data_IF_811109774166
#
_entry.id   IF_811109774166
#
_cell.length_a   1.000
_cell.length_b   1.000
_cell.length_c   1.000
_cell.angle_alpha   90.00
_cell.angle_beta   90.00
_cell.angle_gamma   90.00
#
_symmetry.space_group_name_H-M   'P 1'
#
loop_
_entity.id
_entity.type
_entity.pdbx_description
1 polymer ?
#
# COMPACT_ATOMS: atom_id res chain seq x y z
N UNK A 1 11.34 14.15 -23.42
CA UNK A 1 10.72 14.71 -22.63
C UNK A 1 11.80 13.79 -21.91
N UNK A 2 12.07 15.16 -20.36
CA UNK A 2 13.10 14.56 -19.35
C UNK A 2 12.09 13.79 -18.55
N UNK A 3 12.48 12.89 -17.61
CA UNK A 3 11.61 12.02 -16.25
C UNK A 3 12.20 13.43 -15.56
N UNK A 4 11.42 13.76 -14.51
CA UNK A 4 11.51 14.77 -13.21
C UNK A 4 10.33 13.87 -11.82
N UNK A 5 11.09 14.00 -10.25
CA UNK A 5 10.29 13.09 -9.66
C UNK A 5 9.69 14.90 -8.88
N UNK A 6 9.04 15.27 -8.35
CA UNK A 6 8.75 15.54 -7.35
C UNK A 6 8.14 15.10 -6.27
N UNK A 7 8.43 15.24 -4.97
CA UNK A 7 8.31 14.58 -3.87
C UNK A 7 7.56 15.83 -3.08
N UNK A 8 6.60 15.38 -2.15
CA UNK A 8 5.46 15.85 -1.71
C UNK A 8 6.06 14.97 0.13
N UNK A 9 5.40 16.25 0.91
CA UNK A 9 6.04 15.71 2.11
C UNK A 9 5.85 14.47 2.89
N UNK A 10 4.21 13.63 2.45
CA UNK A 10 4.12 12.46 3.20
C UNK A 10 4.96 11.41 3.29
N UNK A 11 5.92 11.49 2.24
CA UNK A 11 7.30 10.50 2.56
C UNK A 11 8.51 11.17 1.04
N UNK A 12 8.70 12.21 1.59
CA UNK A 12 10.04 12.63 1.06
C UNK A 12 11.24 11.74 0.62
N UNK A 13 11.73 10.88 2.23
CA UNK A 13 12.67 9.44 1.60
C UNK A 13 12.25 8.66 0.36
N UNK A 14 11.22 8.30 0.26
CA UNK A 14 10.94 7.14 -0.71
C UNK A 14 10.71 7.67 -2.31
N UNK A 15 10.60 9.24 -2.26
CA UNK A 15 10.58 9.52 -3.73
C UNK A 15 12.11 10.00 -3.94
N UNK A 16 12.96 10.28 -2.75
CA UNK A 16 14.64 10.78 -3.07
C UNK A 16 15.16 9.17 -3.52
N UNK A 17 14.80 8.06 -2.68
CA UNK A 17 15.15 6.25 -3.32
C UNK A 17 14.70 6.66 -4.75
N UNK A 18 13.65 6.65 -5.00
CA UNK A 18 13.31 6.33 -6.61
C UNK A 18 14.02 7.23 -7.39
N UNK A 19 14.22 8.49 -7.27
CA UNK A 19 15.10 9.06 -8.04
C UNK A 19 16.69 8.95 -8.21
N UNK A 20 17.33 8.26 -7.19
CA UNK A 20 18.34 7.13 -7.39
C UNK A 20 18.51 6.83 -7.96
N UNK A 21 17.44 5.44 -7.64
CA UNK A 21 17.01 4.30 -8.50
C UNK A 21 16.88 4.37 -9.85
N UNK A 22 15.88 5.29 -10.29
CA UNK A 22 15.59 5.57 -11.45
C UNK A 22 16.55 6.11 -12.60
N UNK A 23 17.41 7.14 -11.99
CA UNK A 23 18.38 7.73 -12.42
C UNK A 23 17.56 9.48 -13.12
N UNK A 24 16.30 9.87 -12.31
CA UNK A 24 15.34 11.05 -12.79
C UNK A 24 15.62 11.86 -11.63
N UNK A 25 15.80 13.21 -12.07
CA UNK A 25 15.81 14.39 -11.80
C UNK A 25 15.03 14.66 -10.83
N UNK A 26 15.00 14.34 -9.35
CA UNK A 26 14.75 15.85 -8.13
C UNK A 26 14.15 16.79 -8.52
N UNK A 27 13.29 17.18 -8.50
CA UNK A 27 12.94 18.69 -8.97
C UNK A 27 12.91 19.37 -7.23
N UNK A 28 13.43 20.17 -7.41
CA UNK A 28 13.12 21.50 -6.07
C UNK A 28 11.53 21.41 -6.32
N UNK A 29 11.40 21.43 -4.57
CA UNK A 29 10.14 21.69 -4.24
C UNK A 29 9.61 21.96 -2.82
N UNK A 30 9.13 23.40 -2.53
CA UNK A 30 9.28 23.52 -1.15
C UNK A 30 7.61 23.64 -1.07
N UNK A 31 6.82 23.27 -0.02
CA UNK A 31 5.43 22.86 1.10
C UNK A 31 5.74 23.79 1.86
N UNK A 32 5.21 25.46 1.92
CA UNK A 32 5.06 26.21 3.26
C UNK A 32 3.46 25.83 3.91
N UNK A 33 3.61 25.93 5.33
CA UNK A 33 2.36 25.87 5.68
C UNK A 33 1.96 26.74 6.62
N UNK A 34 0.60 27.68 6.15
CA UNK A 34 0.21 28.92 6.92
C UNK A 34 -0.41 28.28 8.49
N UNK A 35 -0.56 29.39 8.98
CA UNK A 35 -0.80 29.51 10.11
C UNK A 35 -1.91 29.03 10.67
N UNK A 36 -2.95 28.74 9.60
CA UNK A 36 -4.76 28.62 9.74
C UNK A 36 -4.86 27.69 9.24
N UNK A 37 -3.60 26.85 8.82
CA UNK A 37 -3.45 25.12 8.21
C UNK A 37 -3.41 25.32 6.28
N UNK A 38 -3.80 26.12 5.49
CA UNK A 38 -3.15 26.18 4.27
C UNK A 38 -2.23 25.64 4.02
N UNK A 39 -2.04 25.10 2.94
CA UNK A 39 -0.73 24.65 2.27
C UNK A 39 -0.86 25.59 0.93
N UNK A 40 0.80 25.72 0.99
CA UNK A 40 1.45 26.50 -0.43
C UNK A 40 2.57 26.15 -0.81
N UNK A 41 2.55 24.76 -1.96
CA UNK A 41 3.04 24.10 -2.68
C UNK A 41 4.16 25.21 -3.96
N UNK A 42 5.35 25.10 -4.00
CA UNK A 42 5.75 25.81 -5.32
C UNK A 42 7.12 24.34 -5.35
N UNK A 43 6.68 24.46 -7.21
CA UNK A 43 7.63 23.39 -7.65
C UNK A 43 8.45 24.42 -8.21
N UNK A 44 9.82 24.18 -8.64
CA UNK A 44 11.13 24.38 -9.94
C UNK A 44 10.48 24.51 -11.20
N UNK A 45 10.42 25.02 -12.16
CA UNK A 45 10.44 25.22 -13.81
C UNK A 45 10.45 23.33 -14.41
N UNK A 46 9.53 23.10 -14.47
CA UNK A 46 9.36 21.78 -15.46
C UNK A 46 8.77 21.44 -16.29
N UNK A 47 9.21 23.10 -16.91
CA UNK A 47 8.96 22.98 -18.70
C UNK A 47 9.36 22.16 -19.57
N UNK A 48 8.20 21.37 -20.47
CA UNK A 48 8.34 20.22 -21.22
C UNK A 48 8.88 19.20 -20.37
N UNK A 49 8.79 18.85 -19.38
CA UNK A 49 9.44 17.69 -18.61
C UNK A 49 7.91 16.31 -18.18
N UNK A 50 8.32 15.35 -18.42
CA UNK A 50 7.47 14.21 -17.93
C UNK A 50 7.33 13.57 -16.23
N UNK A 51 6.88 14.37 -15.51
CA UNK A 51 6.54 14.96 -14.36
C UNK A 51 5.51 13.66 -13.27
N UNK A 52 6.71 13.30 -12.10
CA UNK A 52 5.57 12.28 -11.84
C UNK A 52 6.24 12.90 -10.03
N UNK A 53 4.80 12.56 -9.54
CA UNK A 53 4.68 13.78 -8.20
C UNK A 53 4.47 12.35 -6.90
N UNK A 54 5.21 12.40 -6.21
CA UNK A 54 5.38 11.16 -5.36
C UNK A 54 4.69 11.50 -4.05
N UNK A 55 3.27 11.25 -3.29
CA UNK A 55 2.81 11.75 -2.47
C UNK A 55 1.89 10.02 -2.22
N UNK A 56 2.41 9.78 -1.08
CA UNK A 56 1.17 8.82 -0.31
C UNK A 56 0.02 9.42 0.64
N UNK A 57 -1.23 9.11 0.49
CA UNK A 57 -1.89 9.71 0.83
C UNK A 57 -2.62 9.50 2.03
N UNK A 58 -1.81 8.64 3.35
CA UNK A 58 -1.63 8.13 4.43
C UNK A 58 -1.97 9.67 5.44
N UNK A 59 -1.92 8.79 6.67
CA UNK A 59 -2.14 10.08 7.72
C UNK A 59 -1.06 11.21 7.95
N UNK A 60 -1.15 12.45 8.53
CA UNK A 60 -2.99 12.72 8.21
C UNK A 60 -3.51 13.01 6.39
N UNK A 61 -4.26 12.09 6.59
CA UNK A 61 -4.89 11.61 5.39
C UNK A 61 -5.43 12.76 4.18
N UNK A 62 -6.38 13.67 5.06
CA UNK A 62 -6.73 14.88 4.09
C UNK A 62 -5.75 15.65 3.69
N UNK A 63 -4.97 16.49 4.91
CA UNK A 63 -3.79 17.33 4.59
C UNK A 63 -2.51 16.82 3.03
N UNK A 64 -2.82 15.26 3.34
CA UNK A 64 -1.51 14.78 2.20
C UNK A 64 -2.60 14.61 1.03
N UNK A 65 -3.96 14.37 0.60
CA UNK A 65 -4.80 14.43 -0.34
C UNK A 65 -4.62 16.11 -0.96
N UNK A 66 -4.98 17.05 0.01
CA UNK A 66 -5.04 18.54 -0.42
C UNK A 66 -3.55 18.76 -1.10
N UNK A 67 -2.96 18.57 -0.73
CA UNK A 67 -0.87 18.70 -0.85
C UNK A 67 -1.07 17.91 -2.09
N UNK A 68 -0.80 16.71 -2.22
CA UNK A 68 -1.16 16.22 -3.76
C UNK A 68 -1.69 17.02 -4.84
N UNK A 69 -2.99 17.48 -4.63
CA UNK A 69 -3.72 17.98 -5.38
C UNK A 69 -3.54 19.24 -5.74
N UNK A 70 -2.90 20.00 -4.50
CA UNK A 70 -2.06 21.24 -5.13
C UNK A 70 -0.74 21.44 -5.57
N UNK A 71 0.00 20.04 -5.49
CA UNK A 71 1.35 19.97 -6.12
C UNK A 71 1.23 19.39 -7.23
N UNK A 72 -0.03 18.68 -7.95
CA UNK A 72 -0.31 18.39 -9.61
C UNK A 72 -0.74 19.54 -9.77
N UNK A 73 -1.39 20.91 -9.37
CA UNK A 73 -1.89 21.24 -9.88
C UNK A 73 -0.46 23.00 -10.49
N UNK A 74 0.64 23.22 -9.20
CA UNK A 74 1.74 23.75 -9.73
C UNK A 74 2.48 23.31 -10.07
N UNK A 75 2.77 21.94 -10.39
CA UNK A 75 3.39 21.03 -11.76
C UNK A 75 2.92 21.35 -13.01
N UNK A 76 1.52 21.52 -13.49
CA UNK A 76 1.43 21.97 -14.56
C UNK A 76 1.30 23.42 -14.69
N UNK A 77 1.19 24.22 -13.70
CA UNK A 77 1.49 25.85 -13.29
C UNK A 77 2.78 26.07 -13.93
N UNK A 78 3.46 25.03 -13.48
CA UNK A 78 5.48 25.03 -14.11
C UNK A 78 5.23 24.61 -15.47
N UNK A 79 4.45 24.77 -16.54
CA UNK A 79 4.46 23.79 -17.62
C UNK A 79 5.41 22.37 -17.93
N UNK A 80 4.98 21.25 -16.96
CA UNK A 80 4.94 20.38 -17.27
C UNK A 80 4.57 19.50 -18.20
N UNK A 81 4.77 19.00 -19.32
CA UNK A 81 3.97 18.29 -20.17
C UNK A 81 3.09 17.14 -20.18
N UNK A 82 3.73 16.38 -18.90
CA UNK A 82 2.77 15.70 -18.27
C UNK A 82 2.87 14.98 -17.44
N UNK A 83 1.83 15.20 -16.49
CA UNK A 83 1.69 14.53 -14.99
C UNK A 83 1.16 13.90 -14.33
N UNK A 84 1.95 12.31 -13.92
CA UNK A 84 1.97 11.46 -13.40
C UNK A 84 1.72 11.60 -11.56
N UNK A 85 0.55 11.23 -10.88
CA UNK A 85 0.37 11.37 -9.53
C UNK A 85 0.90 9.85 -9.29
N UNK A 86 2.08 9.81 -8.83
CA UNK A 86 2.38 8.49 -7.99
C UNK A 86 1.93 8.88 -6.59
N UNK A 87 1.47 7.80 -5.92
CA UNK A 87 0.24 7.33 -4.71
C UNK A 87 0.81 5.98 -4.13
N UNK A 88 1.84 6.16 -3.57
CA UNK A 88 1.81 4.10 -2.77
C UNK A 88 1.06 3.95 -2.14
N UNK A 89 0.35 5.10 -1.33
CA UNK A 89 -0.10 4.08 -0.60
C UNK A 89 -1.59 5.13 -1.19
N UNK A 90 -2.60 4.67 -1.27
CA UNK A 90 -4.01 5.47 -1.68
C UNK A 90 -5.01 5.44 -0.29
N UNK A 91 -5.36 6.31 0.17
CA UNK A 91 -6.28 6.83 1.08
C UNK A 91 -7.34 6.95 0.65
N UNK A 92 -8.61 6.64 1.27
CA UNK A 92 -9.96 6.26 0.78
C UNK A 92 -10.45 4.90 -0.03
N UNK A 93 -9.18 4.36 0.18
CA UNK A 93 -9.39 3.16 -1.07
C UNK A 93 -10.61 1.93 -0.41
N UNK A 94 -10.67 2.22 0.59
CA UNK A 94 -11.51 1.12 1.67
C UNK A 94 -12.80 1.80 1.36
N UNK A 95 -13.56 2.63 0.65
CA UNK A 95 -14.79 3.36 0.45
C UNK A 95 -14.57 3.53 -0.84
N UNK A 96 -14.74 1.93 -1.25
CA UNK A 96 -14.98 1.28 -3.06
C UNK A 96 -16.74 1.48 -3.35
N UNK A 97 -17.18 1.26 -2.42
CA UNK A 97 -18.74 1.00 -2.73
C UNK A 97 -19.56 1.36 -1.34
N UNK A 98 -20.73 1.78 -1.84
CA UNK A 98 -21.97 2.32 -0.81
C UNK A 98 -22.73 0.74 -0.04
N UNK A 99 -22.36 0.75 1.28
CA UNK A 99 -22.78 -0.32 1.85
C UNK A 99 -24.56 0.19 2.73
N UNK A 100 -24.62 1.79 2.47
CA UNK A 100 -26.14 1.74 2.95
C UNK A 100 -26.50 3.50 1.88
N UNK A 101 -27.78 3.67 1.85
CA UNK A 101 -28.05 4.73 0.95
C UNK A 101 -27.38 5.95 1.93
N UNK A 102 -27.39 7.12 1.05
CA UNK A 102 -26.57 8.28 1.11
C UNK A 102 -25.13 8.16 1.46
N UNK A 103 -24.25 7.28 1.58
CA UNK A 103 -22.74 7.09 1.59
C UNK A 103 -22.37 7.50 0.19
N UNK A 104 -21.05 8.40 0.83
CA UNK A 104 -19.86 8.46 -0.30
C UNK A 104 -19.38 7.05 -0.76
N UNK A 105 -18.80 7.27 -1.92
CA UNK A 105 -17.80 6.23 -2.57
C UNK A 105 -16.36 7.17 -2.16
N UNK A 106 -15.64 7.66 -1.38
CA UNK A 106 -14.57 7.70 -0.82
C UNK A 106 -13.76 7.83 -2.25
N UNK A 107 -13.52 6.28 -2.61
CA UNK A 107 -12.38 6.24 -3.18
C UNK A 107 -12.24 6.92 -4.67
N UNK A 108 -13.63 7.34 -5.13
CA UNK A 108 -14.15 7.57 -6.58
C UNK A 108 -13.50 9.24 -6.08
N UNK A 109 -14.53 10.05 -5.54
CA UNK A 109 -14.29 11.29 -4.70
C UNK A 109 -12.62 11.35 -4.86
N UNK A 110 -11.81 10.76 -4.31
CA UNK A 110 -10.31 11.37 -4.43
C UNK A 110 -9.54 11.25 -5.51
N UNK A 111 -10.54 9.91 -6.41
CA UNK A 111 -9.49 10.12 -7.99
C UNK A 111 -10.39 10.94 -8.51
N UNK A 112 -11.47 11.29 -8.59
CA UNK A 112 -11.77 12.17 -9.56
C UNK A 112 -11.18 13.85 -8.86
N UNK A 113 -10.78 13.88 -7.90
CA UNK A 113 -9.99 15.28 -7.37
C UNK A 113 -8.42 15.40 -8.23
N UNK A 114 -8.25 14.10 -7.75
CA UNK A 114 -6.52 14.17 -8.38
C UNK A 114 -6.71 13.67 -9.98
N UNK A 115 -7.84 13.27 -10.75
CA UNK A 115 -7.81 13.76 -12.27
C UNK A 115 -8.30 15.31 -12.12
N UNK A 116 -9.27 15.87 -11.82
CA UNK A 116 -9.41 17.02 -11.96
C UNK A 116 -8.41 18.26 -11.53
N UNK A 117 -7.63 18.08 -10.40
CA UNK A 117 -6.04 18.65 -10.27
C UNK A 117 -5.03 18.23 -11.33
N UNK A 118 -4.98 17.65 -12.40
CA UNK A 118 -4.53 17.62 -13.82
C UNK A 118 -3.38 16.67 -13.84
N UNK A 119 -4.19 15.42 -12.89
CA UNK A 119 -2.91 14.10 -13.53
C UNK A 119 -3.90 13.81 -14.41
N UNK A 120 -2.58 13.14 -15.32
CA UNK A 120 -2.85 12.84 -16.68
C UNK A 120 -2.94 10.57 -16.65
N UNK A 121 -2.20 10.54 -15.39
CA UNK A 121 -2.35 8.88 -14.68
C UNK A 121 -2.08 9.19 -12.92
N UNK A 122 -2.67 8.04 -13.15
CA UNK A 122 -2.40 7.70 -11.23
C UNK A 122 -1.41 6.21 -11.34
N UNK A 123 -0.58 5.70 -10.66
CA UNK A 123 -0.16 4.96 -9.64
C UNK A 123 0.18 4.78 -8.75
N UNK A 124 -0.67 3.21 -8.33
CA UNK A 124 -0.60 2.75 -7.26
C UNK A 124 0.03 1.89 -6.52
N UNK A 125 0.08 1.24 -4.93
CA UNK A 125 0.87 0.16 -4.83
C UNK A 125 -0.20 -0.77 -4.50
N UNK A 126 -0.82 -2.23 -4.76
CA UNK A 126 -1.61 -2.68 -4.09
C UNK A 126 -2.60 -2.18 -3.21
N UNK A 127 -3.64 -1.61 -4.19
CA UNK A 127 -4.73 -0.57 -3.43
C UNK A 127 -5.93 -1.65 -3.14
N UNK A 128 -6.46 -1.03 -1.80
CA UNK A 128 -7.32 -2.37 -1.21
C UNK A 128 -8.54 -2.61 -2.23
N UNK A 129 -8.99 -1.89 -3.23
CA UNK A 129 -9.92 -2.57 -4.23
C UNK A 129 -9.49 -2.36 -6.16
N UNK A 130 -9.19 -3.32 -6.19
CA UNK A 130 -9.16 -3.58 -8.00
C UNK A 130 -10.03 -2.45 -8.46
N UNK A 131 -11.21 -2.27 -7.76
CA UNK A 131 -12.08 -0.91 -8.58
C UNK A 131 -11.70 0.55 -8.48
N UNK A 132 -10.36 0.87 -8.58
CA UNK A 132 -10.39 1.83 -8.74
C UNK A 132 -9.77 1.93 -9.87
N UNK A 133 -9.57 1.50 -10.59
CA UNK A 133 -9.20 1.46 -12.16
C UNK A 133 -10.53 2.50 -13.04
N UNK A 134 -11.44 1.35 -12.61
CA UNK A 134 -12.95 1.50 -13.66
C UNK A 134 -13.55 2.84 -12.61
N UNK A 135 -13.00 3.33 -11.77
CA UNK A 135 -13.72 5.08 -10.91
C UNK A 135 -12.60 5.58 -11.21
N UNK A 136 -11.32 5.72 -12.13
CA UNK A 136 -11.03 6.91 -12.58
C UNK A 136 -11.17 7.37 -13.68
N UNK A 137 -11.27 8.36 -14.37
CA UNK A 137 -10.74 8.62 -15.23
C UNK A 137 -9.73 9.24 -16.17
N UNK A 138 -9.04 8.67 -15.88
CA UNK A 138 -7.08 8.96 -16.32
C UNK A 138 -6.46 7.12 -15.82
N UNK A 139 -5.92 6.92 -16.89
CA UNK A 139 -5.47 6.02 -16.99
C UNK A 139 -5.11 5.80 -15.06
N UNK A 140 -4.79 4.32 -15.13
CA UNK A 140 -4.58 3.89 -13.58
C UNK A 140 -4.03 2.54 -13.58
N UNK A 141 -2.47 2.65 -13.06
CA UNK A 141 -0.90 1.56 -13.02
C UNK A 141 -1.17 1.11 -11.47
N UNK A 142 -2.18 -0.25 -11.09
CA UNK A 142 -1.94 -1.03 -9.78
C UNK A 142 -0.59 -1.79 -10.12
N UNK A 143 0.56 -1.50 -9.19
CA UNK A 143 1.34 -1.97 -8.88
C UNK A 143 1.27 -3.48 -7.98
N UNK A 144 2.61 -3.92 -8.01
CA UNK A 144 2.15 -4.82 -6.33
C UNK A 144 3.77 -5.09 -5.86
N UNK A 145 3.75 -5.27 -4.40
CA UNK A 145 4.80 -5.39 -4.00
C UNK A 145 4.94 -6.80 -3.35
N UNK A 146 3.70 -7.78 -3.86
CA UNK A 146 4.00 -8.94 -3.25
C UNK A 146 5.44 -9.91 -3.90
N UNK A 147 5.62 -9.73 -5.28
CA UNK A 147 6.95 -10.33 -5.43
C UNK A 147 8.37 -10.33 -4.61
N UNK A 148 8.25 -8.69 -4.15
CA UNK A 148 9.07 -8.58 -3.08
C UNK A 148 9.45 -9.42 -2.01
N UNK A 149 7.73 -8.79 -1.11
CA UNK A 149 7.40 -9.27 -0.11
C UNK A 149 7.15 -10.95 0.59
N UNK A 150 7.39 -11.29 -0.83
CA UNK A 150 6.93 -12.91 -1.16
C UNK A 150 8.51 -13.29 -0.52
N UNK A 151 9.50 -12.67 -1.67
CA UNK A 151 10.96 -13.05 -1.54
C UNK A 151 11.51 -12.73 0.11
N UNK A 152 11.27 -11.85 1.05
CA UNK A 152 11.83 -11.39 2.11
C UNK A 152 10.75 -12.65 2.97
N UNK A 153 9.78 -12.91 2.67
CA UNK A 153 8.97 -13.25 3.51
C UNK A 153 9.63 -15.39 3.49
N UNK A 154 10.02 -15.50 2.51
CA UNK A 154 10.71 -16.94 1.60
C UNK A 154 11.67 -17.21 2.59
N UNK A 155 12.34 -16.13 3.12
CA UNK A 155 13.93 -16.22 3.84
C UNK A 155 13.28 -16.80 5.27
N UNK A 156 12.10 -16.41 5.56
CA UNK A 156 11.75 -15.95 7.28
C UNK A 156 11.19 -17.48 7.18
N UNK A 157 10.53 -18.41 6.35
CA UNK A 157 9.58 -19.26 6.59
C UNK A 157 10.64 -20.78 6.07
N UNK A 158 10.97 -21.54 6.99
CA UNK A 158 11.78 -22.28 6.68
C UNK A 158 10.86 -24.21 6.43
N UNK A 159 10.81 -24.72 5.40
CA UNK A 159 10.28 -26.00 4.81
C UNK A 159 9.20 -25.73 4.01
N UNK A 160 7.97 -26.28 4.60
CA UNK A 160 6.49 -26.05 3.79
C UNK A 160 5.69 -25.49 4.47
N UNK A 161 5.66 -24.25 4.28
CA UNK A 161 5.35 -22.99 4.84
C UNK A 161 3.97 -22.90 4.23
N UNK A 162 3.15 -22.66 4.92
CA UNK A 162 1.70 -22.12 4.40
C UNK A 162 1.04 -20.52 4.40
N UNK A 163 0.33 -20.21 3.70
CA UNK A 163 0.45 -18.70 3.05
C UNK A 163 -1.22 -18.57 4.06
N UNK A 164 -1.42 -17.90 4.32
CA UNK A 164 -2.48 -17.85 5.18
C UNK A 164 -3.06 -16.53 5.08
N UNK A 165 -4.32 -16.47 4.24
CA UNK A 165 -5.45 -15.11 4.43
C UNK A 165 -6.05 -15.06 5.69
N UNK A 166 -6.20 -13.57 6.38
CA UNK A 166 -6.67 -13.48 7.69
C UNK A 166 -7.76 -13.71 7.74
N UNK A 167 -8.31 -13.13 6.25
CA UNK A 167 -10.17 -12.91 6.23
C UNK A 167 -10.20 -13.34 4.35
N UNK A 168 -11.91 -13.79 4.57
CA UNK A 168 -12.51 -13.82 3.13
C UNK A 168 -11.92 -13.10 2.25
N UNK A 169 -11.65 -11.58 2.20
CA UNK A 169 -10.98 -10.74 1.42
C UNK A 169 -9.74 -10.67 0.99
N UNK A 170 -8.48 -11.43 1.78
CA UNK A 170 -7.49 -11.70 1.49
C UNK A 170 -6.92 -12.64 0.44
N UNK A 171 -8.29 -13.35 0.81
CA UNK A 171 -7.78 -14.99 0.25
C UNK A 171 -7.37 -14.66 -1.70
N UNK A 172 -7.02 -14.08 -2.35
CA UNK A 172 -6.96 -13.92 -3.99
C UNK A 172 -5.38 -13.08 -3.41
N UNK A 173 -5.03 -12.33 -2.39
CA UNK A 173 -3.60 -11.80 -2.29
C UNK A 173 -2.92 -13.08 -1.33
N UNK A 174 -3.45 -13.93 -0.81
CA UNK A 174 -2.72 -14.99 -0.26
C UNK A 174 -2.46 -16.29 -1.71
N UNK A 175 -3.52 -16.12 -2.31
CA UNK A 175 -2.98 -17.03 -3.41
C UNK A 175 -1.69 -16.60 -4.59
N UNK A 176 -1.88 -15.04 -4.72
CA UNK A 176 -0.85 -14.76 -5.05
C UNK A 176 0.54 -15.22 -4.12
N UNK A 177 0.42 -14.19 -3.56
CA UNK A 177 2.01 -15.25 -2.42
C UNK A 177 2.40 -16.12 -2.63
N UNK A 178 1.19 -17.55 -2.73
CA UNK A 178 1.74 -19.24 -2.80
C UNK A 178 1.52 -18.87 -4.02
N UNK A 179 1.63 -18.42 -4.96
CA UNK A 179 1.79 -18.92 -6.56
C UNK A 179 3.24 -18.37 -6.88
N UNK A 180 4.08 -17.70 -5.85
CA UNK A 180 5.10 -17.36 -5.93
C UNK A 180 6.46 -18.30 -5.12
N UNK A 181 5.18 -18.76 -4.46
CA UNK A 181 6.08 -19.41 -3.10
C UNK A 181 6.21 -20.76 -3.38
N UNK A 182 5.30 -21.53 -4.00
CA UNK A 182 5.10 -22.50 -4.53
C UNK A 182 4.19 -23.20 -3.10
N UNK A 183 3.74 -22.52 -1.92
CA UNK A 183 3.02 -23.23 -0.80
C UNK A 183 1.71 -23.18 -0.72
N UNK A 184 1.10 -24.16 0.09
CA UNK A 184 -0.63 -24.09 -0.37
C UNK A 184 -1.19 -22.93 0.59
N UNK A 185 -2.38 -22.53 0.39
CA UNK A 185 -3.41 -21.53 0.82
C UNK A 185 -4.11 -21.84 2.20
N UNK A 186 -4.21 -21.63 3.49
CA UNK A 186 -5.23 -21.69 4.41
C UNK A 186 -5.81 -20.35 4.71
N UNK A 187 -7.13 -20.22 4.94
CA UNK A 187 -8.00 -19.29 5.06
C UNK A 187 -8.95 -18.95 6.55
N UNK A 188 -8.45 -17.70 7.31
CA UNK A 188 -9.35 -17.83 8.21
C UNK A 188 -10.90 -16.97 8.27
N UNK A 189 -11.97 -18.06 8.04
CA UNK A 189 -12.84 -17.48 8.05
C UNK A 189 -13.70 -16.74 9.49
N UNK A 190 -13.93 -15.56 9.87
CA UNK A 190 -14.56 -15.21 10.35
C UNK A 190 -16.43 -15.24 10.37
N UNK A 191 -16.86 -16.12 11.22
CA UNK A 191 -18.27 -16.14 11.44
C UNK A 191 -19.22 -14.91 12.91
N UNK A 192 -19.84 -14.21 12.14
CA UNK A 192 -20.42 -13.20 13.27
C UNK A 192 -21.83 -14.30 13.47
N UNK A 193 -21.78 -14.60 14.64
CA UNK A 193 -23.35 -15.20 15.29
C UNK A 193 -23.48 -14.19 15.85
N UNK A 194 -24.50 -13.46 15.58
CA UNK A 194 -25.76 -12.22 16.39
C UNK A 194 -26.26 -12.86 17.75
N UNK A 195 -26.13 -12.24 18.97
CA UNK A 195 -26.91 -12.62 20.11
C UNK A 195 -26.21 -11.83 21.06
N UNK A 196 -25.14 -12.56 21.53
CA UNK A 196 -24.49 -12.29 22.77
C UNK A 196 -23.22 -12.63 22.96
N UNK A 197 -22.66 -13.72 22.24
CA UNK A 197 -20.78 -14.27 22.41
C UNK A 197 -20.47 -15.27 21.86
N UNK A 198 -19.39 -15.91 20.98
CA UNK A 198 -18.38 -16.22 20.24
C UNK A 198 -18.13 -15.90 18.57
N UNK A 199 -17.23 -15.46 18.60
CA UNK A 199 -16.32 -15.63 17.10
C UNK A 199 -16.02 -17.09 16.91
N UNK A 200 -17.22 -17.89 16.13
CA UNK A 200 -16.59 -19.12 15.57
C UNK A 200 -15.34 -18.78 14.69
N UNK A 201 -14.23 -18.60 14.47
CA UNK A 201 -13.04 -18.99 13.56
C UNK A 201 -12.82 -20.26 12.69
N UNK A 202 -13.26 -20.34 11.56
CA UNK A 202 -13.20 -21.72 11.06
C UNK A 202 -11.54 -21.08 10.70
N UNK A 203 -10.69 -21.98 10.29
CA UNK A 203 -9.82 -22.57 9.24
C UNK A 203 -9.89 -23.14 8.77
N UNK A 204 -9.85 -23.21 6.92
CA UNK A 204 -9.56 -24.06 6.11
C UNK A 204 -8.54 -23.94 5.33
N UNK A 205 -7.70 -25.53 5.82
CA UNK A 205 -6.45 -25.26 4.79
C UNK A 205 -5.50 -26.34 6.45
N UNK A 206 -4.72 -27.05 6.24
CA UNK A 206 -3.54 -27.14 6.85
C UNK A 206 -2.71 -26.91 7.32
N UNK A 207 -2.63 -26.20 8.97
CA UNK A 207 -1.45 -25.49 9.47
C UNK A 207 -0.74 -25.90 10.22
N UNK A 208 -1.33 -27.57 10.68
CA UNK A 208 -0.73 -27.86 11.98
C UNK A 208 1.09 -28.27 11.85
N UNK A 209 1.82 -27.91 12.31
CA UNK A 209 3.34 -28.36 13.06
C UNK A 209 3.54 -27.38 11.52
N UNK A 210 2.92 -26.40 11.22
CA UNK A 210 3.56 -25.63 9.90
C UNK A 210 3.88 -24.10 10.25
N UNK A 211 5.21 -23.79 9.76
CA UNK A 211 5.65 -22.30 9.95
C UNK A 211 4.71 -21.57 8.53
N UNK A 212 4.01 -20.60 9.19
CA UNK A 212 2.70 -19.65 8.53
C UNK A 212 3.10 -18.18 8.27
N UNK A 213 3.00 -17.94 6.83
CA UNK A 213 3.06 -16.24 6.63
C UNK A 213 1.78 -16.13 6.28
N UNK A 214 1.39 -15.15 7.03
CA UNK A 214 -0.42 -14.32 7.26
C UNK A 214 0.34 -13.21 6.20
N UNK A 215 -0.39 -12.79 5.50
CA UNK A 215 -0.76 -11.83 4.44
C UNK A 215 -2.07 -10.82 4.38
N UNK A 216 -1.93 -9.59 4.29
CA UNK A 216 -2.58 -8.71 4.31
C UNK A 216 -2.58 -7.37 3.31
N UNK A 217 -3.42 -7.38 2.62
CA UNK A 217 -2.83 -5.70 1.69
C UNK A 217 -2.34 -4.59 3.16
N UNK A 218 -3.04 -4.66 3.93
CA UNK A 218 -2.63 -3.30 4.73
C UNK A 218 -3.18 -3.89 6.42
N UNK A 219 -1.65 -2.93 7.33
CA UNK A 219 -2.27 -3.59 8.91
C UNK A 219 -2.10 -2.16 9.45
N UNK A 220 -3.82 -1.80 9.97
CA UNK A 220 -4.33 -0.49 10.60
C UNK A 220 -4.35 -1.10 11.93
N UNK A 221 -5.01 -1.42 12.61
CA UNK A 221 -5.07 -1.21 13.92
C UNK A 221 -4.65 -3.11 14.59
N UNK A 222 -4.31 -3.44 13.48
CA UNK A 222 -3.68 -5.01 14.00
C UNK A 222 -4.66 -6.39 14.38
N UNK A 223 -6.14 -5.48 14.78
CA UNK A 223 -7.38 -6.18 14.84
C UNK A 223 -7.59 -7.99 13.99
N UNK A 224 -7.17 -7.82 12.57
CA UNK A 224 -7.24 -8.63 11.44
C UNK A 224 -6.27 -10.01 12.09
N UNK A 225 -5.14 -9.14 11.82
CA UNK A 225 -3.66 -10.07 12.49
C UNK A 225 -4.16 -10.94 13.45
N UNK A 226 -4.35 -10.14 14.71
CA UNK A 226 -4.12 -10.79 15.89
C UNK A 226 -5.48 -11.85 16.22
N UNK A 227 -6.66 -11.67 15.61
CA UNK A 227 -7.31 -12.75 15.51
C UNK A 227 -7.16 -14.03 14.62
N UNK A 228 -6.40 -13.37 13.36
CA UNK A 228 -5.82 -14.75 12.60
C UNK A 228 -4.98 -15.73 13.28
N UNK A 229 -3.66 -14.80 14.17
CA UNK A 229 -2.71 -15.40 14.66
C UNK A 229 -3.32 -16.26 16.23
N UNK A 230 -4.25 -16.12 16.62
CA UNK A 230 -4.69 -16.63 17.65
C UNK A 230 -5.32 -17.95 17.01
N UNK A 231 -5.91 -18.07 16.25
CA UNK A 231 -6.75 -19.30 15.61
C UNK A 231 -5.47 -19.96 15.17
N UNK A 232 -4.37 -19.76 14.64
CA UNK A 232 -3.72 -20.63 13.59
C UNK A 232 -2.87 -21.66 14.79
N UNK A 233 -2.40 -20.44 16.22
CA UNK A 233 -2.40 -21.08 16.97
C UNK A 233 -3.00 -22.15 18.25
N UNK A 234 -4.65 -22.14 17.71
CA UNK A 234 -5.28 -22.89 18.52
C UNK A 234 -5.07 -23.87 17.77
N UNK A 235 -5.21 -23.82 16.32
CA UNK A 235 -4.97 -25.42 15.18
C UNK A 235 -3.76 -25.89 14.85
N UNK A 236 -2.87 -25.58 15.31
CA UNK A 236 -1.51 -26.02 16.04
C UNK A 236 -0.44 -25.61 14.73
N UNK A 237 -0.23 -24.36 14.40
CA UNK A 237 0.48 -23.95 13.62
C UNK A 237 1.68 -23.70 14.71
N UNK A 238 3.17 -23.46 14.14
CA UNK A 238 3.82 -23.19 14.74
C UNK A 238 4.57 -21.62 15.39
N UNK A 239 4.49 -21.86 16.39
CA UNK A 239 5.18 -20.50 17.27
C UNK A 239 6.05 -19.64 16.13
N UNK A 240 6.19 -18.42 16.55
CA UNK A 240 6.89 -17.61 15.48
C UNK A 240 6.41 -17.16 13.76
N UNK A 241 5.36 -16.51 13.94
CA UNK A 241 4.50 -16.50 12.86
C UNK A 241 4.99 -15.25 11.84
N UNK A 242 5.51 -15.24 10.70
CA UNK A 242 5.65 -14.53 9.96
C UNK A 242 4.37 -13.65 9.45
N UNK A 243 4.34 -12.50 9.84
CA UNK A 243 3.22 -11.20 8.78
C UNK A 243 3.71 -10.94 7.74
N UNK A 244 3.43 -10.29 7.01
CA UNK A 244 3.91 -9.53 5.57
C UNK A 244 2.30 -8.38 5.19
N UNK A 245 2.30 -7.47 5.46
CA UNK A 245 1.73 -6.76 4.08
C UNK A 245 2.33 -5.65 3.91
N UNK A 246 2.03 -5.22 2.43
CA UNK A 246 1.89 -3.83 1.65
C UNK A 246 2.07 -2.91 2.55
N UNK A 247 0.91 -2.09 2.99
CA UNK A 247 0.98 -1.05 3.81
C UNK A 247 0.79 -1.08 5.46
N UNK A 248 1.74 -0.47 5.91
CA UNK A 248 1.92 -0.64 7.66
C UNK A 248 1.48 1.16 8.22
N UNK A 249 0.58 1.63 8.00
CA UNK A 249 -0.16 2.62 8.76
C UNK A 249 -0.52 2.26 10.43
N UNK A 250 -0.09 0.82 10.52
CA UNK A 250 -0.08 0.82 12.21
C UNK A 250 -0.35 1.71 13.20
N UNK A 251 -2.01 2.26 13.48
CA UNK A 251 -2.72 3.29 13.94
C UNK A 251 -3.35 2.94 15.38
N UNK A 252 -3.46 3.23 16.27
CA UNK A 252 -3.52 3.21 17.77
C UNK A 252 -3.16 1.95 18.54
N UNK A 253 -4.21 0.68 18.80
CA UNK A 253 -3.84 -0.37 19.58
C UNK A 253 -3.05 -0.98 18.74
N UNK A 254 -2.51 -0.56 17.45
CA UNK A 254 -1.68 -2.02 16.32
C UNK A 254 -0.30 -2.46 17.20
N UNK A 255 0.43 -1.59 18.00
CA UNK A 255 1.86 -1.83 18.55
C UNK A 255 1.60 -2.55 19.89
N UNK A 256 0.71 -2.19 20.64
CA UNK A 256 0.40 -3.65 21.61
C UNK A 256 -0.23 -4.97 21.35
N UNK A 257 -1.10 -4.99 20.27
CA UNK A 257 -1.16 -5.88 19.75
C UNK A 257 -0.71 -6.99 19.56
N UNK A 258 0.51 -6.34 18.23
CA UNK A 258 1.16 -7.12 17.42
C UNK A 258 2.39 -7.46 18.10
N UNK A 259 2.94 -6.61 19.39
CA UNK A 259 3.56 -6.93 20.21
C UNK A 259 3.73 -8.13 21.13
N UNK A 260 2.06 -8.19 21.43
CA UNK A 260 1.42 -9.30 22.30
C UNK A 260 1.68 -10.73 21.53
N UNK A 261 1.94 -10.79 20.29
CA UNK A 261 1.90 -11.94 19.49
C UNK A 261 3.05 -12.38 19.38
N UNK A 262 3.50 -13.74 19.24
CA UNK A 262 4.57 -14.23 19.28
C UNK A 262 5.03 -14.30 17.45
N UNK A 263 5.31 -13.36 16.84
CA UNK A 263 5.65 -13.61 15.67
C UNK A 263 6.93 -13.02 15.83
N UNK A 264 7.65 -14.21 14.51
CA UNK A 264 9.14 -13.50 14.07
C UNK A 264 9.14 -12.72 13.59
N UNK A 265 8.39 -12.05 12.56
CA UNK A 265 8.91 -10.80 11.47
C UNK A 265 7.74 -10.44 11.45
N UNK A 266 7.34 -8.81 11.06
CA UNK A 266 6.61 -8.00 10.49
C UNK A 266 6.87 -7.14 9.20
N UNK A 267 6.68 -7.80 7.80
CA UNK A 267 7.14 -7.39 6.66
C UNK A 267 5.92 -6.70 6.40
N UNK A 268 6.69 -5.21 6.37
CA UNK A 268 6.05 -3.97 5.45
C UNK A 268 6.62 -2.84 4.50
N UNK A 269 5.90 -2.35 3.47
CA UNK A 269 6.61 -1.33 3.05
C UNK A 269 6.74 -0.08 3.18
N UNK A 270 7.85 0.75 2.36
CA UNK A 270 7.82 2.49 2.52
C UNK A 270 7.41 2.90 1.92
N UNK A 271 5.90 2.36 1.16
CA UNK A 271 4.48 2.91 0.71
C UNK A 271 3.97 4.29 1.54
N UNK A 272 3.84 3.95 2.49
CA UNK A 272 3.84 5.07 3.81
C UNK A 272 4.92 5.03 4.26
N UNK A 273 5.49 6.29 5.48
CA UNK A 273 6.21 5.76 6.61
C UNK A 273 5.95 5.38 7.61
N UNK A 274 6.17 3.57 7.91
CA UNK A 274 5.38 2.88 8.19
C UNK A 274 5.13 3.49 9.97
N UNK A 275 4.12 3.37 10.79
CA UNK A 275 3.80 4.23 11.94
C UNK A 275 5.11 3.03 13.23
N UNK A 276 5.47 3.89 13.96
CA UNK A 276 6.79 3.77 14.78
C UNK A 276 5.91 2.74 16.22
N UNK A 277 6.62 1.52 16.31
CA UNK A 277 6.04 0.31 16.83
C UNK A 277 7.82 0.73 17.74
N UNK A 278 7.24 0.72 19.46
CA UNK A 278 8.28 0.69 20.11
C UNK A 278 9.17 -0.11 20.48
N UNK A 279 8.44 -1.16 20.60
CA UNK A 279 9.00 -2.65 20.87
C UNK A 279 9.26 -3.72 19.76
N UNK A 280 8.87 -3.61 18.60
CA UNK A 280 8.36 -4.56 17.77
C UNK A 280 8.84 -3.89 16.17
N UNK A 281 10.12 -3.46 15.94
CA UNK A 281 10.37 -2.84 14.81
C UNK A 281 9.61 -3.45 13.07
N UNK A 282 8.59 -2.88 12.71
CA UNK A 282 8.71 -3.78 11.60
C UNK A 282 9.57 -3.52 10.44
N UNK A 283 10.19 -4.70 9.93
CA UNK A 283 11.01 -5.09 8.73
C UNK A 283 10.44 -3.83 7.31
N UNK A 284 11.19 -3.13 7.05
CA UNK A 284 10.51 -2.58 5.65
C UNK A 284 11.63 -2.12 4.35
N UNK A 285 10.56 -3.18 3.35
CA UNK A 285 11.63 -3.28 2.24
C UNK A 285 10.40 -2.53 1.65
N UNK A 286 11.81 -1.94 0.48
CA UNK A 286 11.64 -0.50 -0.25
C UNK A 286 11.06 -1.13 -1.63
N UNK A 287 9.74 -0.35 -1.86
CA UNK A 287 8.97 0.31 -3.21
C UNK A 287 9.74 0.88 -3.77
N UNK A 288 10.65 1.85 -3.71
CA UNK A 288 11.33 2.47 -4.76
C UNK A 288 12.06 1.20 -6.16
N UNK A 289 12.60 0.40 -6.21
CA UNK A 289 13.11 -0.08 -6.93
C UNK A 289 12.01 -0.85 -7.82
N UNK A 290 10.38 -1.15 -7.41
CA UNK A 290 9.32 -1.27 -8.43
C UNK A 290 8.50 -0.11 -8.93
N UNK A 291 8.45 1.26 -8.45
CA UNK A 291 8.08 2.43 -8.57
C UNK A 291 9.19 2.92 -9.84
N UNK A 292 10.42 2.76 -9.33
CA UNK A 292 11.32 3.36 -10.50
C UNK A 292 11.38 2.53 -11.32
N UNK A 293 11.36 1.30 -12.03
CA UNK A 293 10.86 0.50 -13.05
C UNK A 293 9.82 1.39 -13.81
N UNK A 294 8.72 1.20 -13.37
CA UNK A 294 7.51 1.65 -13.71
C UNK A 294 7.37 2.94 -14.34
N UNK A 295 8.05 3.94 -13.45
CA UNK A 295 8.33 5.06 -13.76
C UNK A 295 9.15 5.51 -15.05
N UNK A 296 10.38 4.46 -14.86
CA UNK A 296 11.08 4.42 -16.17
C UNK A 296 10.85 4.08 -17.76
N UNK A 297 9.72 2.65 -17.38
CA UNK A 297 9.23 2.33 -18.74
C UNK A 297 7.98 2.78 -19.13
N UNK A 298 6.76 3.74 -18.04
CA UNK A 298 6.07 4.50 -18.46
C UNK A 298 6.96 6.03 -19.62
N UNK A 299 8.00 6.13 -19.32
CA UNK A 299 8.30 7.62 -19.45
C UNK A 299 9.01 7.07 -21.22
N UNK A 300 9.37 5.59 -20.95
CA UNK A 300 9.91 5.12 -22.62
C UNK A 300 8.58 4.42 -23.21
N UNK A 301 7.38 4.70 -23.02
CA UNK A 301 5.87 4.73 -23.06
C UNK A 301 6.31 2.56 -23.54
N UNK A 302 7.12 2.13 -22.81
CA UNK A 302 7.02 0.37 -22.68
C UNK A 302 5.68 0.01 -21.70
N UNK A 303 5.40 -1.13 -21.91
CA UNK A 303 4.36 -1.92 -21.04
C UNK A 303 5.29 -1.99 -19.63
N UNK A 304 3.99 -2.32 -18.56
CA UNK A 304 4.58 -2.38 -17.51
C UNK A 304 3.37 -3.44 -16.74
N UNK A 305 3.13 -4.29 -17.51
CA UNK A 305 2.19 -5.21 -17.34
C UNK A 305 2.86 -6.49 -16.36
N UNK A 306 3.54 -6.61 -16.56
CA UNK A 306 4.88 -7.42 -15.48
C UNK A 306 4.81 -7.34 -14.09
N UNK A 307 4.73 -6.20 -14.18
CA UNK A 307 4.50 -5.32 -12.35
C UNK A 307 3.08 -5.01 -11.85
N UNK A 308 2.21 -5.48 -12.49
CA UNK A 308 0.67 -5.33 -11.96
C UNK A 308 -0.07 -5.92 -11.02
N UNK A 309 -0.50 -6.07 -10.16
CA UNK A 309 -1.41 -7.00 -8.95
C UNK A 309 -1.91 -7.42 -9.59
N UNK A 310 -2.58 -7.84 -10.81
CA UNK A 310 -3.65 -8.86 -11.34
C UNK A 310 -3.50 -9.08 -12.73
N UNK A 311 -1.94 -9.62 -13.11
CA UNK A 311 -1.58 -9.68 -14.23
C UNK A 311 -1.79 -11.61 -13.99
#
# INVERSE_FOLDING_TARGET
MTAQIVAGTANRPLAESIAEVSGARLAGCSVERFPDGELRPVVDCACGADVYVVQPTGPPVNENVVELLLLLDACRRADAARVTAVVPYFGYARQDRRSRAGESVGARVVADAIAGAGADRLIVVDPHTKSLEAMCGIPVEMLTAVPGLAAAGAERVVGEAVVVAPDLGAVKLAEHYAAFLGAPVAVVRKTRQTGSTVRAEELVGDVASRPVLVVDDMISTGATIEAAVHVLLERGALPEITVAATHGPLLGPAADRLVALPLRTLLVTDTLTPGELTTLRPEVHSVAPLLADAISRLHQNQSVDDLLAWS
#
